data_IF_939090076619
#
_entry.id   IF_939090076619
#
_cell.length_a   1.000
_cell.length_b   1.000
_cell.length_c   1.000
_cell.angle_alpha   90.00
_cell.angle_beta   90.00
_cell.angle_gamma   90.00
#
_symmetry.space_group_name_H-M   'P 1'
#
loop_
_entity.id
_entity.type
_entity.pdbx_description
1 polymer ?
#
# COMPACT_ATOMS: atom_id res chain seq x y z
N UNK A 1 30.02 30.98 3.79
CA UNK A 1 28.65 30.90 3.47
C UNK A 1 27.92 29.39 3.33
N UNK A 2 27.24 29.25 4.68
CA UNK A 2 27.29 28.27 4.96
C UNK A 2 26.05 27.39 4.00
N UNK A 3 26.12 26.54 2.75
CA UNK A 3 25.02 25.77 2.02
C UNK A 3 23.59 25.50 3.06
N UNK A 4 22.60 26.38 2.76
CA UNK A 4 21.70 25.99 3.23
C UNK A 4 20.73 24.39 2.64
N UNK A 5 20.77 23.53 3.50
CA UNK A 5 20.23 22.38 2.73
C UNK A 5 19.71 22.28 2.40
N UNK A 6 19.95 21.81 0.95
CA UNK A 6 18.96 21.54 -0.39
C UNK A 6 17.61 20.95 -0.06
N UNK A 7 16.32 22.02 -0.41
CA UNK A 7 15.28 20.95 0.69
C UNK A 7 14.81 19.87 -0.45
N UNK A 8 15.04 18.58 -0.20
CA UNK A 8 14.65 17.46 -0.43
C UNK A 8 12.95 17.45 -0.71
N UNK A 9 12.80 17.62 -2.47
CA UNK A 9 11.37 17.05 -2.40
C UNK A 9 10.83 15.63 -2.34
N UNK A 10 9.37 15.52 -2.16
CA UNK A 10 8.83 14.25 -1.76
C UNK A 10 9.36 12.94 -2.40
N UNK A 11 9.87 13.36 -3.68
CA UNK A 11 10.12 11.87 -4.90
C UNK A 11 11.54 12.19 -4.27
N UNK A 12 12.41 12.61 -3.93
CA UNK A 12 13.80 12.80 -3.64
C UNK A 12 14.16 11.15 -2.29
N UNK A 13 13.30 12.29 -1.74
CA UNK A 13 12.76 11.11 -0.37
C UNK A 13 12.70 10.24 -0.35
N UNK A 14 11.44 9.74 -0.92
CA UNK A 14 11.16 8.23 -1.19
C UNK A 14 12.61 7.40 -1.80
N UNK A 15 12.95 7.99 -2.97
CA UNK A 15 14.22 7.72 -3.64
C UNK A 15 15.48 7.43 -2.58
N UNK A 16 15.95 8.03 -1.46
CA UNK A 16 16.49 7.96 -0.61
C UNK A 16 16.14 7.31 0.75
N UNK A 17 15.29 6.91 1.65
CA UNK A 17 14.66 5.95 2.24
C UNK A 17 14.60 4.56 1.05
N UNK A 18 14.47 4.27 -0.10
CA UNK A 18 14.44 2.85 -0.55
C UNK A 18 15.75 2.85 -0.86
N UNK A 19 17.05 2.90 -1.21
CA UNK A 19 18.07 3.51 -1.24
C UNK A 19 19.05 2.86 0.34
N UNK A 20 18.51 3.54 1.38
CA UNK A 20 18.62 3.11 2.70
C UNK A 20 18.79 1.77 3.25
N UNK A 21 17.55 1.58 2.45
CA UNK A 21 16.76 0.12 3.25
C UNK A 21 17.29 -0.51 1.99
N UNK A 22 17.85 -0.85 1.16
CA UNK A 22 18.91 -1.45 0.21
C UNK A 22 20.01 -1.59 0.54
N UNK A 23 20.87 -0.52 1.09
CA UNK A 23 22.20 -0.44 1.82
C UNK A 23 21.84 -1.30 3.16
N UNK A 24 21.04 -1.09 3.96
CA UNK A 24 21.03 -1.71 5.16
C UNK A 24 21.21 -3.28 5.09
N UNK A 25 19.73 -3.39 4.40
CA UNK A 25 19.70 -5.00 3.70
C UNK A 25 20.85 -5.43 3.21
N UNK A 26 21.72 -4.75 2.20
CA UNK A 26 23.09 -5.47 1.62
C UNK A 26 24.27 -5.88 2.75
N UNK A 27 24.51 -4.54 3.83
CA UNK A 27 24.74 -5.09 5.45
C UNK A 27 24.72 -6.18 6.16
N UNK A 28 23.70 -6.44 6.14
CA UNK A 28 23.11 -7.66 7.22
C UNK A 28 22.62 -8.73 6.01
N UNK A 29 22.81 -9.35 5.71
CA UNK A 29 22.22 -11.04 5.33
C UNK A 29 21.06 -11.41 6.07
N UNK A 30 20.11 -10.34 5.43
CA UNK A 30 18.08 -10.35 5.63
C UNK A 30 18.12 -11.30 4.52
N UNK A 31 17.72 -12.53 4.93
CA UNK A 31 16.74 -13.12 3.87
C UNK A 31 15.83 -12.67 3.18
N UNK A 32 15.41 -12.86 1.83
CA UNK A 32 14.44 -12.34 1.18
C UNK A 32 12.89 -12.46 2.18
N UNK A 33 13.26 -13.14 3.03
CA UNK A 33 12.13 -12.52 4.20
C UNK A 33 12.26 -12.46 5.47
N UNK A 34 11.37 -11.55 6.15
CA UNK A 34 11.84 -10.60 7.32
C UNK A 34 10.34 -11.25 8.14
N UNK A 35 10.36 -11.98 9.54
CA UNK A 35 9.56 -11.90 10.32
C UNK A 35 8.81 -10.99 10.89
N UNK A 36 7.68 -10.26 11.05
CA UNK A 36 6.36 -9.15 11.94
C UNK A 36 7.44 -8.65 12.68
N UNK A 37 8.51 -9.34 13.96
CA UNK A 37 8.73 -8.51 14.97
C UNK A 37 10.19 -8.17 14.59
N UNK A 38 10.57 -8.74 13.62
CA UNK A 38 12.07 -8.31 12.76
C UNK A 38 11.93 -6.78 12.26
N UNK A 39 10.79 -6.82 11.48
CA UNK A 39 10.23 -5.47 10.62
C UNK A 39 9.87 -4.44 11.91
N UNK A 40 9.05 -4.85 12.75
CA UNK A 40 9.45 -3.68 14.03
C UNK A 40 10.18 -3.55 14.42
N UNK A 41 11.65 -4.36 14.80
CA UNK A 41 12.80 -4.05 15.21
C UNK A 41 13.19 -2.36 14.26
N UNK A 42 13.52 -3.37 12.91
CA UNK A 42 14.02 -2.24 11.97
C UNK A 42 13.49 -1.32 12.28
N UNK A 43 11.81 -1.16 12.03
CA UNK A 43 11.28 0.15 12.01
C UNK A 43 11.94 1.27 13.42
N UNK A 44 12.02 0.06 14.57
CA UNK A 44 12.32 1.02 15.58
C UNK A 44 13.77 1.62 15.10
N UNK A 45 14.70 0.98 14.96
CA UNK A 45 15.95 1.22 14.38
C UNK A 45 16.22 2.55 13.55
N UNK A 46 15.53 2.85 12.53
CA UNK A 46 15.28 3.73 12.22
C UNK A 46 14.49 4.99 12.50
N UNK A 47 13.60 4.94 13.57
CA UNK A 47 12.57 5.86 14.02
C UNK A 47 11.47 5.82 13.96
N UNK A 48 10.67 5.03 12.83
CA UNK A 48 9.45 4.53 12.65
C UNK A 48 8.60 4.16 13.91
N UNK A 49 7.60 5.32 14.37
CA UNK A 49 6.90 4.88 15.31
C UNK A 49 5.89 3.64 15.14
N UNK A 50 6.31 2.55 16.00
CA UNK A 50 5.35 1.39 16.10
C UNK A 50 4.08 0.85 15.55
N UNK A 51 3.22 2.31 15.62
CA UNK A 51 1.88 2.28 15.32
C UNK A 51 1.92 2.56 13.54
N UNK A 52 2.69 2.94 12.98
CA UNK A 52 2.95 3.46 11.94
C UNK A 52 3.28 2.38 10.97
N UNK A 53 3.74 1.31 11.72
CA UNK A 53 4.38 0.10 10.96
C UNK A 53 3.29 -1.09 11.13
N UNK A 54 2.76 -1.12 12.58
CA UNK A 54 1.44 -1.87 12.51
C UNK A 54 0.60 -1.59 12.03
N UNK A 55 0.07 -0.41 10.85
CA UNK A 55 -0.75 0.14 10.29
C UNK A 55 0.36 -0.62 8.85
N UNK A 56 1.08 -0.06 8.31
CA UNK A 56 1.66 -0.82 7.43
C UNK A 56 2.08 -2.39 7.02
N UNK A 57 1.77 -3.15 8.07
CA UNK A 57 2.00 -4.84 7.98
C UNK A 57 0.34 -5.17 7.90
N UNK A 58 -0.56 -4.56 8.00
CA UNK A 58 -2.38 -4.56 8.50
C UNK A 58 -2.25 -4.27 6.49
N UNK A 59 -2.39 -3.19 6.15
CA UNK A 59 -2.32 -2.37 4.93
C UNK A 59 -1.57 -3.19 3.89
N UNK A 60 -0.03 -3.83 4.22
CA UNK A 60 0.30 -5.49 3.33
C UNK A 60 -0.51 -6.44 3.08
N UNK A 61 -0.65 -6.72 4.70
CA UNK A 61 -1.63 -8.01 4.71
C UNK A 61 -2.86 -8.22 3.46
N UNK A 62 -3.45 -7.11 3.47
CA UNK A 62 -4.96 -6.55 2.90
C UNK A 62 -4.47 -5.93 1.70
N UNK A 63 -3.27 -5.61 1.07
CA UNK A 63 -2.90 -5.52 -0.51
C UNK A 63 -2.99 -6.91 -1.39
N UNK A 64 -3.92 -7.06 -1.80
CA UNK A 64 -4.82 -7.65 -2.88
C UNK A 64 -3.43 -8.61 -3.39
N UNK A 65 -3.05 -9.83 -3.18
CA UNK A 65 -2.21 -10.27 -4.03
C UNK A 65 -2.24 -10.56 -5.39
N UNK A 66 -1.33 -10.43 -6.27
CA UNK A 66 -1.54 -10.87 -7.64
C UNK A 66 -1.66 -12.17 -6.98
N UNK A 67 -3.18 -12.68 -7.93
CA UNK A 67 -3.73 -14.08 -7.33
C UNK A 67 -2.04 -15.28 -8.08
N UNK A 68 -1.37 -15.93 -7.75
CA UNK A 68 -0.46 -16.63 -8.45
C UNK A 68 -1.29 -17.87 -8.18
N UNK A 69 -1.26 -18.00 -9.36
CA UNK A 69 -1.50 -19.50 -10.02
C UNK A 69 -1.18 -20.54 -9.64
N UNK A 70 -1.95 -21.06 -8.59
CA UNK A 70 -1.93 -22.80 -8.09
C UNK A 70 -1.72 -23.92 -8.75
N UNK A 71 -1.31 -25.09 -8.61
CA UNK A 71 -1.40 -26.05 -9.44
C UNK A 71 -2.90 -26.59 -9.26
N UNK A 72 -3.45 -27.19 -8.45
CA UNK A 72 -4.88 -27.17 -8.11
C UNK A 72 -5.80 -26.05 -9.04
N UNK A 73 -5.43 -25.35 -9.35
CA UNK A 73 -6.37 -23.55 -10.02
C UNK A 73 -6.93 -24.44 -11.45
N UNK A 74 -5.92 -25.13 -11.65
CA UNK A 74 -5.86 -26.00 -13.55
C UNK A 74 -7.08 -26.87 -13.00
N UNK A 75 -7.24 -27.49 -12.08
CA UNK A 75 -8.03 -29.17 -12.12
C UNK A 75 -9.07 -28.21 -11.46
N UNK A 76 -9.61 -27.24 -10.41
CA UNK A 76 -10.94 -26.48 -10.30
C UNK A 76 -11.26 -25.18 -10.75
N UNK A 77 -10.78 -24.56 -11.25
CA UNK A 77 -10.55 -23.37 -11.60
C UNK A 77 -10.06 -22.28 -10.92
N UNK A 78 -9.75 -21.35 -11.29
CA UNK A 78 -9.09 -20.06 -10.32
C UNK A 78 -9.67 -19.49 -9.61
N UNK A 79 -9.51 -18.78 -7.77
CA UNK A 79 -10.56 -18.48 -7.12
C UNK A 79 -11.20 -16.90 -7.38
N UNK A 80 -10.21 -16.40 -7.91
CA UNK A 80 -10.77 -14.92 -8.44
C UNK A 80 -10.32 -14.60 -9.67
N UNK A 81 -11.41 -14.18 -10.15
CA UNK A 81 -11.12 -13.41 -11.75
C UNK A 81 -11.53 -12.01 -11.61
N UNK A 82 -10.27 -11.64 -12.21
CA UNK A 82 -10.43 -9.98 -12.08
C UNK A 82 -10.63 -9.29 -13.59
N UNK A 83 -11.11 -8.69 -13.68
CA UNK A 83 -11.77 -8.36 -14.85
C UNK A 83 -11.70 -6.43 -15.21
N UNK A 84 -10.62 -5.77 -15.83
CA UNK A 84 -10.51 -4.38 -16.16
C UNK A 84 -11.53 -4.07 -17.62
N UNK A 85 -11.49 -2.41 -17.72
CA UNK A 85 -12.05 -2.57 -18.79
C UNK A 85 -12.02 -0.80 -18.81
N UNK A 86 -11.31 -0.14 -19.89
CA UNK A 86 -11.35 1.25 -20.10
C UNK A 86 -12.31 2.22 -20.65
N UNK A 87 -12.43 2.96 -19.68
CA UNK A 87 -13.74 3.71 -19.68
C UNK A 87 -13.43 5.12 -19.90
N UNK A 88 -14.06 5.61 -21.14
CA UNK A 88 -13.93 7.02 -21.48
C UNK A 88 -13.97 8.37 -20.12
N UNK A 89 -13.10 9.15 -20.22
CA UNK A 89 -12.65 10.16 -19.09
C UNK A 89 -11.32 9.95 -18.32
N UNK A 90 -11.82 10.92 -17.24
CA UNK A 90 -10.77 11.26 -16.50
C UNK A 90 -10.64 10.21 -14.91
N UNK A 91 -9.72 9.67 -14.49
CA UNK A 91 -9.94 9.21 -13.11
C UNK A 91 -10.11 9.87 -12.27
N UNK A 92 -10.43 10.97 -11.54
CA UNK A 92 -11.01 11.75 -10.38
C UNK A 92 -12.81 12.15 -11.05
N UNK A 93 -12.78 11.99 -12.20
CA UNK A 93 -14.41 12.19 -12.67
C UNK A 93 -15.14 10.79 -12.22
N UNK A 94 -14.08 9.53 -12.25
CA UNK A 94 -14.93 8.16 -12.21
C UNK A 94 -14.88 7.98 -10.81
N UNK A 95 -13.70 8.05 -9.60
CA UNK A 95 -13.59 8.43 -8.48
C UNK A 95 -14.78 9.61 -7.78
N UNK A 96 -14.96 10.22 -8.08
CA UNK A 96 -16.18 11.57 -7.74
C UNK A 96 -17.44 10.26 -7.74
N UNK A 97 -17.71 9.71 -9.17
CA UNK A 97 -18.87 9.60 -9.77
C UNK A 97 -19.33 7.97 -8.99
N UNK A 98 -18.25 7.12 -8.37
CA UNK A 98 -18.24 6.25 -7.51
C UNK A 98 -18.29 6.70 -6.26
N UNK A 99 -17.76 7.32 -5.45
CA UNK A 99 -17.79 7.81 -3.92
C UNK A 99 -19.24 8.38 -4.06
N UNK A 100 -20.47 9.19 -4.95
CA UNK A 100 -21.66 9.43 -4.38
C UNK A 100 -22.37 8.55 -4.62
N UNK A 101 -21.82 7.42 -5.80
CA UNK A 101 -22.95 6.63 -5.64
C UNK A 101 -23.08 5.14 -4.65
N UNK A 102 -22.14 5.31 -4.16
CA UNK A 102 -21.05 4.27 -2.95
C UNK A 102 -22.40 5.02 -1.56
N UNK A 103 -22.08 6.22 -1.75
CA UNK A 103 -22.46 7.16 -0.38
C UNK A 103 -24.03 7.01 -0.53
N UNK A 104 -25.00 7.36 -1.48
CA UNK A 104 -26.08 7.67 -1.80
C UNK A 104 -27.12 6.11 -2.37
N UNK A 105 -26.84 5.03 -2.50
CA UNK A 105 -27.04 4.03 -2.49
C UNK A 105 -26.89 2.84 -1.53
N UNK A 106 -25.35 2.46 -1.39
CA UNK A 106 -25.04 1.43 -0.77
C UNK A 106 -24.90 2.29 0.94
N UNK A 107 -25.09 3.44 1.32
CA UNK A 107 -24.95 3.76 2.34
C UNK A 107 -23.89 3.56 3.52
N UNK A 108 -22.47 3.84 2.51
CA UNK A 108 -21.56 3.22 3.12
C UNK A 108 -20.71 4.75 3.52
N UNK A 109 -20.15 5.04 4.53
CA UNK A 109 -19.48 6.17 4.87
C UNK A 109 -18.07 6.15 4.47
N UNK A 110 -17.61 6.86 3.57
CA UNK A 110 -15.97 6.70 4.16
C UNK A 110 -15.15 6.99 4.73
N UNK A 111 -14.45 5.86 5.59
CA UNK A 111 -13.42 6.09 6.55
C UNK A 111 -12.02 6.60 5.87
N UNK A 112 -11.29 6.50 5.12
CA UNK A 112 -10.23 6.64 4.88
C UNK A 112 -10.03 6.70 3.20
N UNK A 113 -9.25 8.06 2.79
CA UNK A 113 -9.11 8.15 1.13
C UNK A 113 -7.63 7.93 1.05
N UNK A 114 -7.40 7.39 0.20
CA UNK A 114 -5.60 7.47 -0.07
C UNK A 114 -5.22 7.65 -1.58
N UNK A 115 -4.95 8.16 -2.52
CA UNK A 115 -4.33 7.76 -3.98
C UNK A 115 -4.53 6.65 -3.94
N UNK A 116 -5.09 6.23 -5.16
CA UNK A 116 -5.52 5.38 -5.92
C UNK A 116 -6.42 3.58 -4.43
N UNK A 117 -6.92 4.15 -3.44
CA UNK A 117 -7.66 3.72 -2.53
C UNK A 117 -8.19 4.49 -1.54
N UNK A 118 -9.87 3.68 -1.78
CA UNK A 118 -10.57 4.53 -0.38
C UNK A 118 -11.32 2.84 0.50
N UNK A 119 -11.06 3.21 1.70
CA UNK A 119 -11.68 2.60 2.52
C UNK A 119 -12.82 2.88 2.72
N UNK A 120 -13.89 1.84 3.24
CA UNK A 120 -15.57 2.09 4.03
C UNK A 120 -16.26 1.24 4.80
N UNK A 121 -17.10 1.85 5.49
CA UNK A 121 -17.52 1.38 6.57
C UNK A 121 -19.29 1.43 6.41
N UNK A 122 -19.59 0.65 6.93
CA UNK A 122 -21.26 0.41 6.65
C UNK A 122 -22.07 1.25 7.38
N UNK A 123 -22.41 2.54 7.31
CA UNK A 123 -23.46 3.17 8.43
C UNK A 123 -24.44 2.69 8.99
N UNK A 124 -23.88 2.23 10.44
CA UNK A 124 -24.93 1.81 11.07
C UNK A 124 -26.11 2.82 11.76
#
# INVERSE_FOLDING_TARGET
MADLPARIDRAALDRVIHRAAELQTGERELGDEMTEDQVLALGRDVGIPARYLQQALIEERVRGAPVESRLLDRAFGVAVVTTDRVVMGTADAHEQTLLNWMERNEHLVVQRHQSGRISWEQMR
#
